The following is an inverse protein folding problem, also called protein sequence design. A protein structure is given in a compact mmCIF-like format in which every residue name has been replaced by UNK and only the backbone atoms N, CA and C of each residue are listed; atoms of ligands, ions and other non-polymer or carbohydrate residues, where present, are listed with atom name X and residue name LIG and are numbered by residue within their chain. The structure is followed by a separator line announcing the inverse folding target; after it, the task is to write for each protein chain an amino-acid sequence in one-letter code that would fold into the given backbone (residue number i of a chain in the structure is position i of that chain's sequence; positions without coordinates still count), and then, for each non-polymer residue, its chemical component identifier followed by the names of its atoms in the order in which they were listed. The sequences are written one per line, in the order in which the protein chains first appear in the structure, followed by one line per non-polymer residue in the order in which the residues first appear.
data_IF_728953717250
#
_entry.id   IF_728953717250
#
_cell.length_a   1.000
_cell.length_b   1.000
_cell.length_c   1.000
_cell.angle_alpha   90.00
_cell.angle_beta   90.00
_cell.angle_gamma   90.00
#
_symmetry.space_group_name_H-M   'P 1'
#
loop_
_entity.id
_entity.type
_entity.pdbx_description
1 polymer ?
#
# COMPACT_ATOMS: atom_id res chain seq x y z
N UNK A 1 83.65 2.68 -4.28
CA UNK A 1 82.22 1.59 -2.99
C UNK A 1 81.53 2.46 -3.50
N UNK A 2 80.68 1.70 -4.14
CA UNK A 2 78.81 1.57 -5.10
C UNK A 2 78.08 0.93 -3.89
N UNK A 3 76.92 2.20 -3.30
CA UNK A 3 76.11 1.17 -2.91
C UNK A 3 74.79 1.09 -3.74
N UNK A 4 74.76 -0.07 -4.20
CA UNK A 4 73.22 -0.23 -4.83
C UNK A 4 72.28 0.07 -3.99
N UNK A 5 71.09 0.32 -4.08
CA UNK A 5 69.81 0.48 -3.49
C UNK A 5 68.82 -0.42 -3.97
N UNK A 6 68.33 -1.17 -3.91
CA UNK A 6 66.85 -2.10 -4.10
C UNK A 6 65.82 -1.44 -3.38
N UNK A 7 65.31 -0.35 -4.33
CA UNK A 7 63.71 -0.48 -4.46
C UNK A 7 62.75 -1.49 -4.38
N UNK A 8 62.55 -2.32 -3.39
CA UNK A 8 61.50 -3.24 -3.61
C UNK A 8 60.30 -2.41 -3.54
N UNK A 9 59.60 -2.28 -4.71
CA UNK A 9 57.99 -2.06 -5.43
C UNK A 9 56.66 -2.81 -4.12
N UNK A 10 56.14 -2.30 -3.67
CA UNK A 10 55.08 -2.89 -3.18
C UNK A 10 53.87 -2.57 -4.17
N UNK A 11 53.68 -3.57 -4.67
CA UNK A 11 52.71 -3.57 -5.72
C UNK A 11 51.32 -4.26 -5.57
N UNK A 12 50.62 -2.74 -5.24
CA UNK A 12 49.06 -2.57 -3.98
C UNK A 12 48.34 -3.21 -5.20
N UNK A 13 48.03 -4.39 -5.67
CA UNK A 13 47.00 -5.29 -6.18
C UNK A 13 45.27 -4.62 -5.76
N UNK A 14 44.91 -3.88 -6.62
CA UNK A 14 43.74 -3.44 -6.67
C UNK A 14 42.69 -4.58 -7.17
N UNK A 15 41.93 -4.95 -6.19
CA UNK A 15 41.62 -6.24 -6.56
C UNK A 15 39.87 -5.66 -6.91
N UNK A 16 39.44 -5.89 -8.09
CA UNK A 16 38.40 -5.25 -8.89
C UNK A 16 37.40 -5.78 -8.03
N UNK A 17 36.91 -4.73 -7.15
CA UNK A 17 35.18 -5.07 -6.35
C UNK A 17 34.47 -4.98 -7.30
N UNK A 18 33.99 -5.74 -8.20
CA UNK A 18 33.06 -6.47 -8.79
C UNK A 18 31.33 -5.50 -7.61
N UNK A 19 31.35 -4.46 -8.47
CA UNK A 19 29.99 -4.07 -8.30
C UNK A 19 28.95 -4.78 -8.87
N UNK A 20 28.10 -5.83 -7.82
CA UNK A 20 27.53 -6.81 -8.57
C UNK A 20 25.98 -5.16 -8.92
N UNK A 21 25.91 -5.21 -9.89
CA UNK A 21 24.58 -4.54 -10.08
C UNK A 21 23.74 -5.15 -9.66
N UNK A 22 23.15 -5.00 -8.56
CA UNK A 22 21.66 -5.50 -8.26
C UNK A 22 20.91 -4.90 -9.67
N UNK A 23 20.46 -5.65 -10.38
CA UNK A 23 19.24 -5.96 -11.46
C UNK A 23 18.15 -5.35 -10.26
N UNK A 24 17.80 -4.39 -11.08
CA UNK A 24 16.65 -3.43 -10.76
C UNK A 24 15.07 -4.03 -11.50
N UNK A 25 15.10 -5.38 -10.99
CA UNK A 25 13.57 -5.51 -10.91
C UNK A 25 12.46 -5.00 -10.18
N UNK A 26 11.58 -4.48 -10.73
CA UNK A 26 10.44 -4.29 -9.88
C UNK A 26 9.90 -5.24 -8.91
N UNK A 27 9.89 -4.82 -7.27
CA UNK A 27 9.43 -5.52 -6.35
C UNK A 27 7.99 -6.47 -6.56
N UNK A 28 7.79 -7.31 -6.26
CA UNK A 28 6.44 -7.37 -6.17
C UNK A 28 5.64 -7.20 -4.77
N UNK A 29 4.52 -6.20 -5.07
CA UNK A 29 4.08 -5.67 -3.99
C UNK A 29 2.34 -6.13 -3.42
N UNK A 30 2.55 -6.95 -2.09
CA UNK A 30 1.14 -7.56 -1.75
C UNK A 30 0.49 -6.43 -0.85
N UNK A 31 -0.72 -5.83 -1.67
CA UNK A 31 -1.21 -4.68 -0.40
C UNK A 31 -2.63 -5.09 0.11
N UNK A 32 -2.45 -5.29 1.30
CA UNK A 32 -4.07 -6.14 2.39
C UNK A 32 -4.45 -5.02 2.83
N UNK A 33 -5.92 -4.33 2.77
CA UNK A 33 -6.92 -3.54 3.07
C UNK A 33 -7.46 -3.90 3.98
N UNK A 34 -7.79 -4.21 5.35
CA UNK A 34 -8.82 -4.45 6.02
C UNK A 34 -9.89 -3.49 6.23
N UNK A 35 -11.15 -3.82 5.89
CA UNK A 35 -12.29 -3.39 6.10
C UNK A 35 -12.94 -3.25 7.32
N UNK A 36 -12.90 -1.79 8.47
CA UNK A 36 -13.57 -1.20 9.17
C UNK A 36 -12.53 -1.94 10.71
N UNK A 37 -11.18 -2.03 9.98
CA UNK A 37 -10.06 -2.75 11.55
C UNK A 37 -9.72 -1.40 12.16
N UNK A 38 -9.89 -1.42 13.87
CA UNK A 38 -9.34 -0.43 14.24
C UNK A 38 -8.02 -0.36 14.91
N UNK A 39 -7.53 0.70 14.98
CA UNK A 39 -6.07 0.49 15.84
C UNK A 39 -5.51 -0.54 16.76
N UNK A 40 -6.64 -0.68 17.66
CA UNK A 40 -6.66 -1.51 18.60
C UNK A 40 -7.03 -2.64 18.85
N UNK A 41 -7.07 -3.15 17.48
CA UNK A 41 -7.65 -4.95 17.51
C UNK A 41 -6.70 -5.75 16.79
N UNK A 42 -5.28 -5.22 16.64
CA UNK A 42 -4.02 -5.87 16.65
C UNK A 42 -3.56 -6.08 18.04
N UNK A 43 -3.16 -7.28 18.42
CA UNK A 43 -2.01 -7.34 19.58
C UNK A 43 -0.84 -6.75 19.37
N UNK A 44 -0.01 -6.83 17.98
CA UNK A 44 1.11 -5.50 17.92
C UNK A 44 0.76 -4.24 18.49
N UNK A 45 0.02 -3.82 18.30
CA UNK A 45 -0.74 -2.48 18.65
C UNK A 45 -1.50 -2.10 20.31
N UNK A 46 -1.05 -3.56 21.05
CA UNK A 46 -1.44 -3.58 22.14
C UNK A 46 -2.75 -4.22 22.29
N UNK A 47 -4.21 -4.71 21.24
CA UNK A 47 -4.74 -5.67 21.53
C UNK A 47 -4.25 -6.87 22.72
N UNK A 48 -4.85 -6.79 23.75
CA UNK A 48 -4.60 -8.07 24.89
C UNK A 48 -5.64 -9.01 25.16
N UNK A 49 -7.02 -9.40 24.48
CA UNK A 49 -7.64 -10.45 23.98
C UNK A 49 -7.69 -11.61 22.41
N UNK A 50 -6.89 -10.17 21.53
CA UNK A 50 -7.04 -10.94 20.32
C UNK A 50 -5.75 -11.22 19.71
N UNK A 51 -5.02 -12.72 19.65
CA UNK A 51 -4.32 -12.96 19.02
C UNK A 51 -3.79 -13.01 17.91
N UNK A 52 -3.32 -12.14 17.09
CA UNK A 52 -2.92 -11.61 15.95
C UNK A 52 -0.99 -12.32 15.28
N UNK A 53 -0.46 -13.28 15.62
CA UNK A 53 0.43 -13.80 15.77
C UNK A 53 1.17 -13.90 14.42
N UNK A 54 0.60 -14.39 13.31
CA UNK A 54 0.95 -13.75 11.84
C UNK A 54 1.35 -12.21 11.99
N UNK A 55 0.54 -11.23 12.00
CA UNK A 55 0.23 -9.65 11.49
C UNK A 55 1.46 -9.18 12.86
N UNK A 56 1.65 -10.08 14.10
CA UNK A 56 2.25 -9.38 15.38
C UNK A 56 3.76 -9.71 14.39
N UNK A 57 4.32 -11.17 13.67
CA UNK A 57 5.41 -11.31 13.25
C UNK A 57 5.73 -10.27 11.79
N UNK A 58 5.27 -9.86 10.94
CA UNK A 58 5.13 -9.10 10.26
C UNK A 58 5.60 -7.86 10.61
N UNK A 59 5.09 -7.53 11.87
CA UNK A 59 5.15 -5.89 12.56
C UNK A 59 6.84 -5.92 13.10
N UNK A 60 6.97 -7.28 13.21
CA UNK A 60 8.21 -7.42 14.24
C UNK A 60 9.51 -7.17 13.06
N UNK A 61 9.51 -7.74 11.70
CA UNK A 61 10.33 -8.06 10.97
C UNK A 61 10.30 -7.39 9.46
N UNK A 62 9.24 -5.99 9.60
CA UNK A 62 9.05 -4.75 9.04
C UNK A 62 8.68 -3.98 9.97
N UNK A 63 8.18 -2.71 9.11
CA UNK A 63 8.38 -1.51 10.10
C UNK A 63 6.56 -1.55 10.09
N UNK A 64 6.40 -1.44 11.68
CA UNK A 64 5.51 -0.82 12.23
C UNK A 64 5.25 1.28 12.35
N UNK A 65 4.05 1.55 11.52
CA UNK A 65 3.44 2.90 11.69
C UNK A 65 2.90 3.13 12.93
N UNK A 66 2.97 4.14 14.09
CA UNK A 66 2.52 4.58 14.74
C UNK A 66 1.48 5.66 14.77
N UNK A 67 1.74 6.08 13.60
CA UNK A 67 0.83 7.44 13.28
C UNK A 67 0.46 7.44 12.25
N UNK A 68 -0.22 6.59 11.27
CA UNK A 68 -0.82 6.05 10.05
C UNK A 68 -2.31 6.56 9.93
N UNK A 69 -3.27 6.99 9.42
CA UNK A 69 -4.12 7.46 9.33
C UNK A 69 -5.40 6.93 7.65
N UNK A 70 -6.48 6.36 7.78
CA UNK A 70 -7.10 6.62 6.69
C UNK A 70 -7.61 8.33 6.39
N UNK A 71 -7.81 8.08 5.18
CA UNK A 71 -7.89 9.44 4.04
C UNK A 71 -9.44 9.74 4.40
N UNK A 72 -10.02 8.98 4.92
CA UNK A 72 -11.78 9.11 5.67
C UNK A 72 -12.30 8.50 6.43
N UNK A 73 -13.11 8.12 7.43
CA UNK A 73 -13.76 7.51 8.38
C UNK A 73 -14.62 6.54 7.61
N UNK A 74 -15.22 6.79 6.58
CA UNK A 74 -16.07 6.39 5.09
C UNK A 74 -15.43 5.56 4.58
N UNK A 75 -15.42 4.22 4.27
CA UNK A 75 -15.28 3.18 3.35
C UNK A 75 -14.75 3.83 1.75
N UNK A 76 -15.65 4.14 0.92
CA UNK A 76 -15.44 4.68 -0.13
C UNK A 76 -14.62 5.96 -0.40
N UNK A 77 -14.81 6.75 0.28
CA UNK A 77 -13.79 8.07 0.21
C UNK A 77 -12.28 7.99 0.75
N UNK A 78 -12.05 6.79 2.07
CA UNK A 78 -11.19 6.12 2.31
C UNK A 78 -10.44 5.36 1.05
N UNK A 79 -11.05 4.84 0.30
CA UNK A 79 -10.26 4.09 -0.98
C UNK A 79 -9.92 4.61 -2.11
N UNK A 80 -10.83 5.96 -2.17
CA UNK A 80 -10.99 6.55 -3.25
C UNK A 80 -9.49 7.54 -3.08
N UNK A 81 -9.08 7.94 -1.70
CA UNK A 81 -7.47 8.48 -1.19
C UNK A 81 -6.25 7.47 -1.54
N UNK A 82 -6.48 6.69 -1.06
CA UNK A 82 -5.82 5.60 -1.13
C UNK A 82 -5.23 5.15 -2.87
N UNK A 83 -6.25 5.07 -3.39
CA UNK A 83 -6.31 4.84 -5.00
C UNK A 83 -6.15 5.46 -5.65
N UNK A 84 -5.99 6.87 -5.60
CA UNK A 84 -5.95 8.05 -6.32
C UNK A 84 -4.67 8.78 -5.95
N UNK A 85 -4.24 8.54 -4.49
CA UNK A 85 -3.42 9.43 -3.89
C UNK A 85 -3.92 10.84 -3.73
N UNK A 86 -4.92 11.34 -3.99
CA UNK A 86 -5.47 12.34 -3.60
C UNK A 86 -5.94 12.30 -2.07
N UNK A 87 -6.09 13.90 -1.82
CA UNK A 87 -6.43 14.40 0.03
C UNK A 87 -8.25 14.30 -0.83
N UNK A 88 -9.20 14.00 0.49
CA UNK A 88 -10.52 13.79 0.76
C UNK A 88 -11.20 14.96 0.22
N UNK A 89 -10.63 16.30 0.36
CA UNK A 89 -11.27 17.32 -0.73
C UNK A 89 -10.93 17.92 -2.16
N UNK A 90 -9.93 16.59 -2.80
CA UNK A 90 -9.53 16.59 -4.14
C UNK A 90 -10.26 15.42 -5.03
N UNK A 91 -10.80 14.20 -4.19
CA UNK A 91 -10.93 12.90 -4.46
C UNK A 91 -12.43 13.57 -4.86
N UNK A 92 -13.01 12.85 -6.22
CA UNK A 92 -13.93 12.52 -6.70
C UNK A 92 -14.76 12.44 -5.64
N UNK A 93 -14.80 10.58 -4.96
CA UNK A 93 -15.38 10.29 -4.49
C UNK A 93 -15.21 10.59 -2.79
N UNK A 94 -16.84 11.26 -2.39
CA UNK A 94 -16.50 11.82 -1.11
C UNK A 94 -17.43 11.40 0.16
N UNK A 95 -18.04 10.26 -0.59
CA UNK A 95 -19.17 9.68 0.47
C UNK A 95 -19.35 8.34 0.21
N UNK A 96 -20.26 7.88 0.34
CA UNK A 96 -21.11 6.76 0.21
C UNK A 96 -22.17 6.76 -0.57
N UNK A 97 -21.88 6.87 -2.06
CA UNK A 97 -23.29 7.39 -2.82
C UNK A 97 -23.62 6.27 -3.79
N UNK A 98 -24.33 5.97 -3.62
CA UNK A 98 -25.43 4.56 -4.18
C UNK A 98 -25.26 5.11 -5.70
N UNK A 99 -24.80 4.55 -6.65
CA UNK A 99 -24.53 4.77 -8.01
C UNK A 99 -26.00 4.01 -8.41
N UNK A 100 -26.79 4.90 -9.36
CA UNK A 100 -28.19 4.02 -9.86
C UNK A 100 -27.71 4.22 -11.34
N UNK A 101 -27.51 3.48 -12.10
CA UNK A 101 -27.59 3.39 -13.59
C UNK A 101 -28.32 2.42 -13.92
N UNK A 102 -29.89 3.37 -13.98
CA UNK A 102 -30.50 2.92 -15.22
C UNK A 102 -31.14 0.93 -15.41
N UNK A 103 -30.24 0.22 -13.95
CA UNK A 103 -31.00 -1.06 -14.16
C UNK A 103 -32.42 -1.23 -13.89
N UNK A 104 -32.79 -2.39 -14.20
CA UNK A 104 -34.43 -2.82 -13.88
C UNK A 104 -34.53 -3.16 -12.35
N UNK A 105 -35.36 -2.04 -11.67
CA UNK A 105 -35.53 -3.01 -10.11
C UNK A 105 -36.16 -4.17 -10.05
N UNK A 106 -35.55 -4.86 -9.66
CA UNK A 106 -35.68 -6.33 -8.91
C UNK A 106 -36.31 -6.03 -8.23
N UNK A 107 -37.94 -6.65 -8.28
CA UNK A 107 -38.91 -6.84 -7.24
C UNK A 107 -38.81 -7.63 -6.18
N UNK A 108 -38.48 -7.93 -4.90
CA UNK A 108 -38.61 -9.04 -3.91
C UNK A 108 -39.76 -8.69 -3.25
N UNK A 109 -41.21 -9.65 -3.25
CA UNK A 109 -42.15 -9.16 -2.78
C UNK A 109 -42.86 -8.13 -3.31
N UNK A 110 -43.21 -7.34 -1.95
CA UNK A 110 -44.59 -6.80 -1.78
C UNK A 110 -43.56 -5.01 -2.12
N UNK A 111 -42.69 -5.33 -1.78
CA UNK A 111 -41.52 -4.02 -1.84
C UNK A 111 -40.63 -3.60 -2.97
N UNK A 112 -40.87 -2.27 -3.08
CA UNK A 112 -39.92 -1.67 -4.13
C UNK A 112 -38.55 -2.22 -3.98
N UNK A 113 -37.66 -3.10 -4.42
CA UNK A 113 -36.50 -2.97 -4.49
C UNK A 113 -35.41 -2.53 -5.46
N UNK A 114 -34.40 -1.65 -5.10
CA UNK A 114 -33.47 -0.51 -5.59
C UNK A 114 -32.56 -2.23 -5.72
N UNK A 115 -31.59 -1.71 -7.12
CA UNK A 115 -30.74 -2.65 -7.51
C UNK A 115 -29.64 -1.38 -7.61
N UNK A 116 -28.88 -1.86 -6.32
CA UNK A 116 -27.64 -0.77 -6.21
C UNK A 116 -26.85 -1.26 -7.13
N UNK A 117 -26.58 -0.96 -7.99
CA UNK A 117 -25.44 -0.91 -8.91
C UNK A 117 -23.93 -1.18 -8.40
N UNK A 118 -23.26 -0.23 -7.34
CA UNK A 118 -22.63 -0.07 -6.83
C UNK A 118 -22.63 1.17 -6.20
N UNK A 119 -21.10 1.47 -5.89
CA UNK A 119 -21.03 2.91 -5.51
C UNK A 119 -20.21 3.90 -6.69
N UNK A 120 -20.21 5.22 -6.58
CA UNK A 120 -19.74 6.38 -7.16
C UNK A 120 -19.00 5.66 -8.12
N UNK A 121 -18.16 5.42 -9.39
CA UNK A 121 -17.08 5.45 -9.58
C UNK A 121 -16.32 6.23 -10.21
N UNK A 122 -14.91 5.93 -9.73
CA UNK A 122 -13.67 6.96 -10.20
C UNK A 122 -14.01 7.36 -11.51
N UNK A 123 -13.06 8.78 -11.18
CA UNK A 123 -13.37 9.84 -12.35
C UNK A 123 -12.20 9.16 -13.62
N UNK A 124 -12.70 8.46 -15.02
CA UNK A 124 -11.88 7.85 -15.25
C UNK A 124 -10.69 8.85 -15.97
N UNK A 125 -10.56 10.47 -15.75
CA UNK A 125 -9.28 11.02 -15.94
C UNK A 125 -8.35 10.79 -14.93
N UNK A 126 -8.42 10.16 -14.16
CA UNK A 126 -7.43 10.22 -12.85
C UNK A 126 -7.24 8.69 -13.19
N UNK A 127 -5.82 8.50 -13.17
CA UNK A 127 -5.06 6.83 -12.62
C UNK A 127 -5.15 6.85 -11.91
N UNK A 128 -5.22 5.29 -11.33
CA UNK A 128 -5.61 4.83 -10.18
C UNK A 128 -4.30 3.84 -10.06
N UNK A 129 -4.00 3.26 -8.23
CA UNK A 129 -2.72 2.81 -8.20
C UNK A 129 -2.51 1.69 -8.57
N UNK A 130 -3.19 1.06 -9.22
CA UNK A 130 -3.04 -0.11 -10.10
C UNK A 130 -2.70 -0.08 -11.33
N UNK A 131 -2.58 1.12 -11.89
CA UNK A 131 -2.42 1.72 -13.35
C UNK A 131 -1.43 1.98 -13.46
N UNK A 132 -0.37 2.51 -12.49
CA UNK A 132 0.75 2.74 -11.92
C UNK A 132 1.85 1.80 -11.81
N UNK A 133 1.10 0.73 -11.18
CA UNK A 133 2.17 -0.28 -10.93
C UNK A 133 2.27 -1.09 -11.60
#
# INVERSE_FOLDING_TARGET
MNKTIWLTGVGLACLPTQLCAKQNTPPNILFILCDDMGYGDLACYGQPYIHTPNIDRMAQEGMRFTQAYAGSPVSAPSRATLMTGQHTGHTHVRGNKEYWRGVPMVKYGNNEEYSVVGQEPYDPQHKILPEIM
#
